data_IF_195583363911
#
_entry.id   IF_195583363911
#
_cell.length_a   1.000
_cell.length_b   1.000
_cell.length_c   1.000
_cell.angle_alpha   90.00
_cell.angle_beta   90.00
_cell.angle_gamma   90.00
#
_symmetry.space_group_name_H-M   'P 1'
#
loop_
_entity.id
_entity.type
_entity.pdbx_description
1 polymer ?
#
# COMPACT_ATOMS: atom_id res chain seq x y z
N UNK A 1 -24.14 57.24 -40.58
CA UNK A 1 -22.92 56.62 -40.47
C UNK A 1 -22.99 55.82 -39.61
N UNK A 2 -22.77 54.07 -39.87
CA UNK A 2 -22.92 53.22 -39.27
C UNK A 2 -22.01 52.89 -37.93
N UNK A 3 -22.93 52.78 -36.85
CA UNK A 3 -22.23 52.20 -35.73
C UNK A 3 -21.92 51.04 -35.53
N UNK A 4 -20.83 50.69 -35.71
CA UNK A 4 -20.47 49.38 -35.96
C UNK A 4 -19.65 48.69 -34.68
N UNK A 5 -20.80 47.86 -33.72
CA UNK A 5 -20.47 47.10 -32.30
C UNK A 5 -19.19 46.45 -31.95
N UNK A 6 -18.61 46.06 -33.45
CA UNK A 6 -17.46 45.70 -33.53
C UNK A 6 -16.22 45.72 -33.07
N UNK A 7 -16.21 47.27 -33.34
CA UNK A 7 -15.28 48.32 -33.00
C UNK A 7 -14.49 48.56 -31.62
N UNK A 8 -15.84 48.14 -30.39
CA UNK A 8 -15.43 47.81 -28.92
C UNK A 8 -14.98 46.60 -28.62
N UNK A 9 -15.02 45.58 -29.15
CA UNK A 9 -13.78 44.56 -28.84
C UNK A 9 -12.50 45.28 -28.79
N UNK A 10 -11.96 45.82 -27.89
CA UNK A 10 -10.54 45.85 -27.81
C UNK A 10 -9.81 44.69 -26.74
N UNK A 11 -8.94 44.22 -26.20
CA UNK A 11 -8.29 43.45 -25.29
C UNK A 11 -8.06 44.60 -24.11
N UNK A 12 -8.99 44.21 -23.38
CA UNK A 12 -8.42 44.67 -22.13
C UNK A 12 -7.05 45.08 -21.49
N UNK A 13 -6.32 46.69 -21.21
CA UNK A 13 -5.69 47.03 -20.74
C UNK A 13 -6.13 47.92 -19.54
N UNK A 14 -5.29 46.87 -18.62
CA UNK A 14 -5.49 47.29 -16.76
C UNK A 14 -4.94 48.88 -16.84
N UNK A 15 -5.56 49.43 -16.16
CA UNK A 15 -4.99 50.81 -15.80
C UNK A 15 -5.95 51.47 -14.48
N UNK A 16 -5.08 51.88 -13.49
CA UNK A 16 -5.77 51.65 -11.92
C UNK A 16 -6.34 53.33 -12.07
N UNK A 17 -7.06 53.75 -11.39
CA UNK A 17 -6.68 53.23 -9.99
C UNK A 17 -8.73 53.37 -9.55
N UNK A 18 -8.58 52.84 -7.65
CA UNK A 18 -10.34 52.65 -7.03
C UNK A 18 -9.67 53.25 -5.64
N UNK A 19 -10.23 54.52 -5.33
CA UNK A 19 -9.16 54.73 -3.86
C UNK A 19 -9.12 53.72 -2.59
N UNK A 20 -7.97 53.65 -2.37
CA UNK A 20 -7.41 52.21 -1.34
C UNK A 20 -8.65 52.23 -0.11
N UNK A 21 -8.94 52.78 0.68
CA UNK A 21 -10.44 52.91 1.32
C UNK A 21 -11.81 51.55 1.00
N UNK A 22 -11.91 51.47 0.02
CA UNK A 22 -12.78 50.52 -0.77
C UNK A 22 -12.38 49.34 -0.87
N UNK A 23 -10.58 49.55 -1.49
CA UNK A 23 -10.07 47.88 -1.23
C UNK A 23 -9.86 47.34 -0.41
N UNK A 24 -9.90 48.06 1.18
CA UNK A 24 -9.23 48.18 2.48
C UNK A 24 -10.18 47.25 3.14
N UNK A 25 -12.13 47.70 2.79
CA UNK A 25 -13.06 47.31 3.24
C UNK A 25 -13.15 45.93 2.22
N UNK A 26 -13.56 45.71 1.09
CA UNK A 26 -13.88 44.88 0.20
C UNK A 26 -12.45 43.64 0.01
N UNK A 27 -11.49 43.84 0.75
CA UNK A 27 -10.04 43.13 1.14
C UNK A 27 -10.52 42.26 1.52
N UNK A 28 -11.99 42.21 2.89
CA UNK A 28 -11.99 41.50 3.76
C UNK A 28 -12.71 40.23 3.79
N UNK A 29 -12.74 40.01 2.20
CA UNK A 29 -13.16 38.65 1.28
C UNK A 29 -12.18 37.80 1.63
N UNK A 30 -10.91 37.72 1.85
CA UNK A 30 -9.81 36.97 1.72
C UNK A 30 -9.88 36.48 2.85
N UNK A 31 -9.93 37.21 4.16
CA UNK A 31 -10.32 36.45 5.43
C UNK A 31 -11.48 35.62 5.42
N UNK A 32 -12.75 35.41 5.03
CA UNK A 32 -13.57 35.05 5.20
C UNK A 32 -13.46 33.69 4.35
N UNK A 33 -12.52 33.18 3.78
CA UNK A 33 -12.86 31.71 3.00
C UNK A 33 -11.86 30.97 3.54
N UNK A 34 -12.55 29.87 4.30
CA UNK A 34 -12.48 28.65 5.28
C UNK A 34 -11.35 27.95 4.50
N UNK A 35 -11.28 27.70 2.89
CA UNK A 35 -10.37 27.10 2.05
C UNK A 35 -9.20 27.88 1.84
N UNK A 36 -9.15 29.03 2.14
CA UNK A 36 -7.72 29.66 2.22
C UNK A 36 -6.91 29.34 3.95
N UNK A 37 -7.61 29.37 4.51
CA UNK A 37 -7.16 29.01 5.88
C UNK A 37 -6.40 27.70 6.05
N UNK A 38 -7.78 26.81 5.55
CA UNK A 38 -7.41 25.21 5.17
C UNK A 38 -6.57 25.00 5.01
N UNK A 39 -6.39 25.68 3.82
CA UNK A 39 -4.82 25.49 2.69
C UNK A 39 -3.60 26.02 3.33
N UNK A 40 -3.77 26.95 4.14
CA UNK A 40 -2.39 27.36 4.97
C UNK A 40 -2.11 26.54 6.08
N UNK A 41 -2.84 26.15 6.68
CA UNK A 41 -2.51 25.04 8.18
C UNK A 41 -1.81 24.13 7.38
N UNK A 42 -2.83 23.31 6.65
CA UNK A 42 -2.21 22.11 5.59
C UNK A 42 -0.90 22.05 5.08
N UNK A 43 -0.53 23.36 5.06
CA UNK A 43 0.82 23.31 4.40
C UNK A 43 1.60 23.61 5.27
N UNK A 44 1.21 24.36 6.72
CA UNK A 44 2.42 24.83 7.87
C UNK A 44 2.56 22.76 8.55
N UNK A 45 1.23 22.38 8.72
CA UNK A 45 1.17 20.92 9.53
C UNK A 45 1.78 19.85 8.85
N UNK A 46 1.66 19.55 7.41
CA UNK A 46 1.69 18.32 6.53
C UNK A 46 2.90 18.38 5.17
N UNK A 47 3.26 20.03 5.09
CA UNK A 47 3.95 20.16 3.99
C UNK A 47 3.76 19.78 2.80
N UNK A 48 2.90 19.14 2.66
CA UNK A 48 2.32 18.54 1.31
C UNK A 48 0.79 18.79 1.72
N UNK A 49 0.06 18.03 0.14
CA UNK A 49 -1.26 17.72 -0.24
C UNK A 49 -1.18 16.51 0.73
N UNK A 50 -1.77 16.25 1.58
CA UNK A 50 -1.69 14.85 2.58
C UNK A 50 -2.50 13.53 2.19
N UNK A 51 -4.04 14.63 1.47
CA UNK A 51 -4.56 13.58 0.41
C UNK A 51 -4.13 12.73 -0.86
N UNK A 52 -3.55 14.03 -1.39
CA UNK A 52 -2.59 13.27 -2.94
C UNK A 52 -1.38 12.11 -2.04
N UNK A 53 -0.91 12.57 -0.66
CA UNK A 53 0.27 11.81 -0.72
C UNK A 53 -0.31 10.44 0.08
N UNK A 54 -1.27 10.31 0.42
CA UNK A 54 -1.97 8.75 0.97
C UNK A 54 -1.77 7.91 0.02
N UNK A 55 -2.52 8.81 -1.26
CA UNK A 55 -3.24 8.06 -2.98
C UNK A 55 -1.73 7.33 -3.41
N UNK A 56 -0.96 8.41 -3.39
CA UNK A 56 0.40 8.18 -4.29
C UNK A 56 0.61 6.71 -2.99
N UNK A 57 0.66 6.70 -1.78
CA UNK A 57 1.50 5.86 -0.70
C UNK A 57 0.38 4.30 -0.79
N UNK A 58 -0.86 4.51 -0.83
CA UNK A 58 -1.60 3.92 -0.57
C UNK A 58 -2.69 2.82 -1.78
N UNK A 59 -1.90 3.69 -3.10
CA UNK A 59 -2.99 2.63 -4.40
C UNK A 59 -2.33 1.76 -4.84
N UNK A 60 -2.16 0.48 -3.68
CA UNK A 60 -1.53 -1.13 -4.35
C UNK A 60 -3.12 -1.61 -4.40
N UNK A 61 -3.08 -2.73 -5.32
CA UNK A 61 -4.07 -3.86 -5.61
C UNK A 61 -3.96 -4.63 -4.46
N UNK A 62 -4.36 -4.85 -3.00
CA UNK A 62 -4.33 -5.54 -1.82
C UNK A 62 -5.28 -6.67 -2.34
N UNK A 63 -6.28 -6.20 -3.38
CA UNK A 63 -7.03 -7.36 -3.68
C UNK A 63 -6.39 -8.24 -4.59
N UNK A 64 -5.42 -7.81 -5.47
CA UNK A 64 -4.65 -8.55 -6.30
C UNK A 64 -3.74 -9.63 -5.75
N UNK A 65 -2.98 -8.96 -4.76
CA UNK A 65 -2.04 -9.67 -3.75
C UNK A 65 -2.78 -10.53 -2.69
N UNK A 66 -4.42 -10.59 -2.62
CA UNK A 66 -4.67 -11.39 -1.86
C UNK A 66 -5.13 -12.61 -2.74
N UNK A 67 -5.62 -12.65 -4.16
CA UNK A 67 -5.62 -13.48 -5.42
C UNK A 67 -4.87 -14.24 -5.01
N UNK A 68 -3.23 -13.61 -5.20
CA UNK A 68 -1.97 -14.12 -5.49
C UNK A 68 -1.73 -14.86 -4.54
N UNK A 69 -2.76 -14.84 -3.00
CA UNK A 69 -2.34 -15.90 -1.86
C UNK A 69 -2.88 -16.97 -2.74
N UNK A 70 -4.22 -16.89 -2.87
CA UNK A 70 -5.18 -17.88 -2.88
C UNK A 70 -4.49 -18.92 -4.48
N UNK A 71 -3.83 -18.62 -5.05
CA UNK A 71 -3.51 -19.08 -6.35
C UNK A 71 -2.49 -20.11 -5.99
N UNK A 72 -1.37 -19.28 -4.85
CA UNK A 72 -0.38 -20.45 -4.63
C UNK A 72 -0.68 -21.26 -3.70
N UNK A 73 -1.64 -21.26 -3.11
CA UNK A 73 -2.68 -22.36 -2.11
C UNK A 73 -3.01 -23.61 -2.92
N UNK A 74 -3.89 -22.85 -4.58
CA UNK A 74 -4.60 -23.64 -5.27
C UNK A 74 -3.56 -24.73 -5.69
N UNK A 75 -1.73 -24.24 -6.29
CA UNK A 75 -0.95 -24.75 -6.61
C UNK A 75 0.03 -25.80 -5.72
N UNK A 76 -0.12 -25.30 -3.94
CA UNK A 76 0.19 -26.38 -2.96
C UNK A 76 -0.52 -27.53 -3.00
N UNK A 77 -2.08 -27.30 -2.98
CA UNK A 77 -3.07 -28.45 -3.24
C UNK A 77 -2.90 -29.20 -4.46
N UNK A 78 -2.84 -29.23 -5.92
CA UNK A 78 -2.46 -29.60 -6.89
C UNK A 78 -1.30 -30.32 -6.51
N UNK A 79 -0.26 -29.75 -5.99
CA UNK A 79 1.35 -30.17 -5.77
C UNK A 79 1.48 -31.54 -4.93
N UNK A 80 0.39 -31.01 -3.91
CA UNK A 80 -0.12 -32.33 -2.61
C UNK A 80 -0.77 -33.62 -3.17
N UNK A 81 -1.47 -33.47 -4.20
CA UNK A 81 -2.75 -34.35 -4.74
C UNK A 81 -1.79 -35.04 -5.52
N UNK A 82 -0.93 -34.38 -6.41
CA UNK A 82 0.02 -35.33 -6.91
C UNK A 82 1.16 -36.15 -6.86
N UNK A 83 2.13 -35.83 -5.65
CA UNK A 83 2.42 -36.33 -4.68
C UNK A 83 2.02 -37.38 -3.92
N UNK A 84 0.57 -37.75 -3.37
CA UNK A 84 -0.04 -38.95 -3.09
C UNK A 84 -0.52 -39.59 -4.33
N UNK A 85 -0.45 -39.16 -5.47
CA UNK A 85 -1.20 -40.07 -6.58
C UNK A 85 -0.01 -41.11 -6.82
N UNK A 86 1.23 -40.14 -6.81
CA UNK A 86 2.57 -41.31 -7.33
C UNK A 86 2.81 -42.01 -6.41
N UNK A 87 2.75 -41.62 -4.88
CA UNK A 87 2.51 -42.84 -3.73
C UNK A 87 1.59 -44.29 -3.38
N UNK A 88 0.64 -43.64 -3.67
CA UNK A 88 -0.21 -44.34 -4.05
C UNK A 88 -0.31 -45.52 -5.26
N UNK A 89 0.04 -45.10 -6.44
CA UNK A 89 0.36 -45.98 -7.78
C UNK A 89 1.73 -46.81 -7.50
N UNK A 90 2.73 -45.82 -6.87
CA UNK A 90 4.02 -46.58 -6.99
C UNK A 90 3.92 -47.44 -6.03
N UNK A 91 3.15 -47.73 -4.69
CA UNK A 91 2.93 -48.72 -3.79
C UNK A 91 2.02 -50.02 -4.84
N UNK A 92 1.44 -49.74 -5.37
CA UNK A 92 0.76 -51.08 -6.24
C UNK A 92 1.73 -51.64 -7.04
N UNK A 93 2.76 -51.09 -7.49
CA UNK A 93 3.67 -51.26 -8.83
C UNK A 93 4.64 -52.26 -8.06
N UNK A 94 5.39 -51.09 -7.49
CA UNK A 94 6.86 -51.26 -6.43
C UNK A 94 6.97 -52.49 -4.85
N UNK A 95 5.39 -52.22 -4.87
CA UNK A 95 5.01 -53.48 -3.63
C UNK A 95 5.49 -54.98 -3.73
N UNK A 96 4.48 -55.84 -5.02
CA UNK A 96 4.63 -56.77 -4.69
C UNK A 96 4.42 -57.46 -6.07
N UNK A 97 4.35 -56.33 -7.50
CA UNK A 97 4.27 -56.88 -8.96
C UNK A 97 5.62 -56.89 -9.52
N UNK A 98 6.59 -55.86 -9.40
CA UNK A 98 8.01 -55.38 -9.67
C UNK A 98 8.77 -55.44 -8.51
N UNK A 99 9.94 -56.44 -8.75
CA UNK A 99 10.81 -56.83 -7.79
C UNK A 99 12.37 -56.56 -8.69
N UNK A 100 13.39 -56.25 -7.62
CA UNK A 100 14.95 -56.53 -8.16
C UNK A 100 15.40 -55.16 -8.35
N UNK A 101 16.85 -54.73 -8.96
CA UNK A 101 17.93 -53.34 -8.66
C UNK A 101 16.67 -52.57 -9.69
N UNK A 102 16.45 -53.01 -10.46
CA UNK A 102 15.66 -51.65 -11.51
C UNK A 102 14.10 -51.29 -11.12
N UNK A 103 13.44 -52.17 -10.16
CA UNK A 103 12.30 -51.70 -9.08
C UNK A 103 12.71 -50.74 -8.22
N UNK A 104 13.84 -51.37 -7.29
CA UNK A 104 14.79 -50.52 -6.68
C UNK A 104 14.91 -48.93 -6.66
N UNK A 105 15.60 -48.50 -8.17
CA UNK A 105 16.23 -47.87 -8.92
C UNK A 105 15.23 -46.81 -9.09
N UNK A 106 14.11 -47.52 -9.86
CA UNK A 106 12.76 -46.93 -9.86
C UNK A 106 12.06 -46.09 -8.70
N UNK A 107 11.88 -46.90 -7.42
CA UNK A 107 10.63 -46.61 -6.42
C UNK A 107 12.20 -45.42 -5.94
N UNK A 108 13.58 -45.28 -5.54
CA UNK A 108 14.55 -44.17 -5.14
C UNK A 108 14.34 -42.56 -6.06
N UNK A 109 13.81 -43.04 -7.18
CA UNK A 109 13.89 -41.83 -8.35
C UNK A 109 12.12 -40.99 -7.97
N UNK A 110 11.12 -41.71 -7.79
CA UNK A 110 9.61 -41.53 -7.49
C UNK A 110 9.52 -41.30 -6.11
N UNK A 111 10.52 -41.68 -4.95
CA UNK A 111 10.32 -41.27 -3.90
C UNK A 111 11.10 -40.06 -3.62
N UNK A 112 12.09 -39.60 -4.61
CA UNK A 112 12.77 -38.24 -4.64
C UNK A 112 11.50 -37.32 -4.93
N UNK A 113 11.21 -37.73 -6.27
CA UNK A 113 9.74 -36.68 -6.50
C UNK A 113 8.65 -36.53 -5.73
N UNK A 114 8.66 -37.07 -4.99
CA UNK A 114 7.63 -37.38 -3.92
C UNK A 114 7.58 -35.92 -3.07
N UNK A 115 9.43 -36.22 -2.47
CA UNK A 115 10.16 -35.62 -1.35
C UNK A 115 9.88 -34.20 -2.20
N UNK A 116 10.27 -33.43 -3.35
CA UNK A 116 10.80 -31.91 -3.88
C UNK A 116 9.19 -31.86 -4.05
N UNK A 117 7.97 -32.44 -4.27
CA UNK A 117 6.56 -32.25 -4.65
C UNK A 117 6.08 -31.30 -2.87
N UNK A 118 6.61 -32.77 -1.91
CA UNK A 118 6.02 -31.73 -0.51
C UNK A 118 6.98 -30.42 -0.24
N UNK A 119 8.44 -30.72 -0.16
CA UNK A 119 8.62 -29.29 -0.15
C UNK A 119 8.30 -28.23 -0.71
N UNK A 120 7.82 -28.34 -2.09
CA UNK A 120 7.09 -27.31 -2.79
C UNK A 120 6.00 -26.58 -1.85
N UNK A 121 5.00 -28.07 -1.91
CA UNK A 121 3.57 -27.42 -0.37
C UNK A 121 4.58 -26.87 0.09
N UNK A 122 5.20 -27.07 1.35
CA UNK A 122 5.52 -26.47 2.07
C UNK A 122 5.99 -24.99 2.58
N UNK A 123 6.79 -24.55 1.14
CA UNK A 123 6.90 -23.01 0.99
C UNK A 123 6.28 -22.25 0.12
N UNK A 124 5.36 -23.25 -0.70
CA UNK A 124 3.91 -22.53 -1.38
C UNK A 124 2.67 -21.97 -0.24
N UNK A 125 2.43 -22.66 0.94
CA UNK A 125 1.78 -22.21 1.74
C UNK A 125 2.40 -21.54 2.48
N UNK A 126 3.80 -21.52 2.84
CA UNK A 126 4.28 -20.45 3.76
C UNK A 126 4.32 -18.92 2.65
N UNK A 127 4.23 -19.50 1.35
CA UNK A 127 4.48 -17.60 0.92
C UNK A 127 2.52 -17.20 0.72
N UNK A 128 2.19 -18.23 0.58
CA UNK A 128 0.78 -17.88 0.70
C UNK A 128 0.37 -17.22 2.15
N UNK A 129 0.49 -17.81 3.07
CA UNK A 129 0.18 -17.25 4.29
C UNK A 129 1.10 -15.80 4.80
N UNK A 130 2.09 -15.61 4.02
CA UNK A 130 2.80 -14.34 4.16
C UNK A 130 1.79 -13.13 3.44
N UNK A 131 1.44 -13.39 1.97
CA UNK A 131 0.49 -12.37 1.95
C UNK A 131 -1.00 -12.42 2.61
N UNK A 132 -1.42 -13.32 3.24
CA UNK A 132 -3.19 -12.81 3.39
C UNK A 132 -2.23 -12.29 4.87
N UNK A 133 -1.46 -12.68 5.58
CA UNK A 133 -0.75 -11.61 6.75
C UNK A 133 -0.36 -9.61 6.32
N UNK A 134 0.40 -9.68 5.04
CA UNK A 134 0.08 -8.45 4.73
C UNK A 134 -1.05 -8.20 4.38
N UNK A 135 -1.54 -8.53 3.65
CA UNK A 135 -2.91 -7.72 3.06
C UNK A 135 -4.27 -7.74 3.99
N UNK A 136 -3.79 -8.41 5.56
CA UNK A 136 -4.71 -8.13 6.38
C UNK A 136 -4.01 -6.67 6.99
N UNK A 137 -2.46 -6.91 7.30
CA UNK A 137 -1.98 -5.78 8.08
C UNK A 137 -2.52 -4.75 7.50
N UNK A 138 -2.20 -4.51 5.99
CA UNK A 138 -2.31 -3.59 5.16
C UNK A 138 -3.75 -2.74 5.18
N UNK A 139 -4.69 -3.57 4.74
CA UNK A 139 -6.12 -3.29 5.78
C UNK A 139 -6.31 -2.69 7.01
N UNK A 140 -6.13 -2.93 7.84
CA UNK A 140 -5.85 -3.07 8.95
C UNK A 140 -5.03 -1.47 9.28
N UNK A 141 -3.86 -0.93 8.42
CA UNK A 141 -3.14 -0.01 8.39
C UNK A 141 -3.46 1.34 7.29
N UNK A 142 -4.65 1.10 6.44
CA UNK A 142 -5.15 1.76 5.70
C UNK A 142 -6.76 2.42 6.77
N UNK A 143 -7.34 1.23 7.43
CA UNK A 143 -8.55 1.94 8.32
C UNK A 143 -7.77 2.73 9.44
N UNK A 144 -6.95 2.49 10.04
CA UNK A 144 -6.02 3.61 10.91
C UNK A 144 -5.37 4.64 10.48
N UNK A 145 -4.98 4.59 9.27
CA UNK A 145 -4.41 6.05 8.48
C UNK A 145 -5.77 6.65 8.23
N UNK A 146 -6.96 6.26 7.93
CA UNK A 146 -8.42 6.97 7.91
C UNK A 146 -8.46 8.12 8.86
N UNK A 147 -8.94 7.19 9.87
CA UNK A 147 -9.19 7.69 11.17
C UNK A 147 -8.24 8.56 11.71
N UNK A 148 -6.33 8.28 11.49
CA UNK A 148 -5.81 9.54 11.60
C UNK A 148 -5.77 10.35 10.77
N UNK A 149 -6.92 10.76 9.38
CA UNK A 149 -6.62 11.67 8.61
C UNK A 149 -7.89 12.13 8.75
N UNK A 150 -9.08 11.81 9.22
CA UNK A 150 -10.32 12.29 10.16
C UNK A 150 -10.17 13.33 11.16
N UNK A 151 -9.54 12.67 12.11
CA UNK A 151 -8.86 13.60 13.33
C UNK A 151 -7.87 15.17 12.65
N UNK A 152 -6.83 14.68 11.74
CA UNK A 152 -6.27 15.66 11.00
C UNK A 152 -7.16 16.82 10.17
N UNK A 153 -8.11 16.23 10.07
CA UNK A 153 -9.08 16.88 9.39
C UNK A 153 -10.07 18.27 9.89
N UNK A 154 -10.20 17.14 11.36
CA UNK A 154 -10.82 18.22 12.12
C UNK A 154 -10.11 19.27 12.88
N UNK A 155 -8.80 18.67 13.35
CA UNK A 155 -7.84 19.76 13.46
C UNK A 155 -7.44 21.11 12.56
N UNK A 156 -6.73 20.87 11.61
CA UNK A 156 -7.05 21.79 10.36
C UNK A 156 -8.38 22.50 10.55
N UNK A 157 -9.76 22.23 10.64
CA UNK A 157 -10.96 22.79 10.52
C UNK A 157 -10.52 23.68 12.04
N UNK A 158 -10.57 23.30 13.14
CA UNK A 158 -10.49 24.26 13.83
C UNK A 158 -9.48 25.11 13.94
N UNK A 159 -7.95 24.80 13.73
CA UNK A 159 -7.23 25.77 13.56
C UNK A 159 -7.77 26.71 12.34
N UNK A 160 -8.05 26.24 11.28
CA UNK A 160 -8.89 27.55 9.76
C UNK A 160 -9.97 28.85 10.71
N UNK A 161 -10.67 27.92 11.33
CA UNK A 161 -11.49 28.78 12.28
C UNK A 161 -10.73 29.66 13.51
N UNK A 162 -9.98 29.23 14.18
CA UNK A 162 -9.28 30.14 15.24
C UNK A 162 -8.05 30.81 14.43
N UNK A 163 -8.06 30.94 13.34
CA UNK A 163 -6.79 31.70 12.37
C UNK A 163 -8.04 32.50 12.15
N UNK A 164 -9.10 32.25 11.59
CA UNK A 164 -10.02 33.58 10.58
C UNK A 164 -10.22 34.23 11.96
N UNK A 165 -10.33 33.46 12.91
CA UNK A 165 -11.04 34.39 14.07
C UNK A 165 -9.76 35.34 14.83
N UNK A 166 -8.64 34.93 15.04
CA UNK A 166 -7.90 35.73 15.08
C UNK A 166 -7.64 36.86 14.08
N UNK A 167 -7.53 36.64 13.59
CA UNK A 167 -7.25 37.71 11.98
C UNK A 167 -8.21 38.90 12.10
N UNK A 168 -9.70 38.71 11.85
CA UNK A 168 -10.89 38.83 12.70
C UNK A 168 -10.85 40.05 13.72
N UNK A 169 -10.42 39.43 14.91
CA UNK A 169 -10.31 40.05 15.92
C UNK A 169 -9.52 40.84 16.28
N UNK A 170 -8.11 40.91 15.61
CA UNK A 170 -6.90 41.34 15.94
C UNK A 170 -6.38 43.21 16.49
N UNK A 171 -7.59 43.54 15.86
CA UNK A 171 -7.77 44.95 16.26
C UNK A 171 -8.46 44.78 17.38
N UNK A 172 -8.90 43.74 18.36
CA UNK A 172 -8.64 43.61 19.74
C UNK A 172 -7.75 43.19 20.00
N UNK A 173 -6.57 43.97 21.16
CA UNK A 173 -5.63 43.32 22.01
C UNK A 173 -5.82 41.75 22.41
N UNK A 174 -6.42 41.82 23.54
CA UNK A 174 -7.44 40.54 23.73
C UNK A 174 -7.80 39.28 22.77
N UNK A 175 -8.33 39.65 21.96
CA UNK A 175 -8.94 38.84 20.85
C UNK A 175 -7.71 38.25 19.83
N UNK A 176 -6.80 39.37 19.95
CA UNK A 176 -5.46 38.52 18.75
C UNK A 176 -4.74 38.03 19.78
N UNK A 177 -4.44 38.15 20.52
CA UNK A 177 -3.05 37.36 21.95
C UNK A 177 -4.22 35.84 22.18
N UNK A 178 -5.33 35.86 22.56
CA UNK A 178 -6.25 34.71 23.11
C UNK A 178 -6.46 33.80 21.61
N UNK A 179 -6.69 34.20 20.57
CA UNK A 179 -6.96 33.51 19.26
C UNK A 179 -5.75 33.09 18.63
N UNK A 180 -4.63 33.95 18.75
CA UNK A 180 -3.31 33.02 18.67
C UNK A 180 -2.54 32.01 18.80
N UNK A 181 -2.97 32.19 20.60
CA UNK A 181 -2.85 30.66 21.10
C UNK A 181 -3.57 29.86 20.98
N UNK A 182 -4.82 29.83 20.87
CA UNK A 182 -5.96 29.09 20.38
C UNK A 182 -5.18 27.98 18.65
N UNK A 183 -4.94 29.10 18.60
CA UNK A 183 -4.54 28.20 16.66
C UNK A 183 -2.55 28.06 16.91
N UNK A 184 -2.20 28.31 17.83
CA UNK A 184 -0.66 27.82 17.29
C UNK A 184 -1.08 26.09 18.65
N UNK A 185 -1.96 26.38 19.84
CA UNK A 185 -2.31 24.98 19.95
C UNK A 185 -3.06 24.33 19.37
N UNK A 186 -3.86 24.55 18.00
CA UNK A 186 -4.39 23.50 17.47
C UNK A 186 -3.65 22.67 16.14
N UNK A 187 -2.12 23.71 15.56
CA UNK A 187 -1.60 23.74 14.85
C UNK A 187 -0.27 22.92 15.31
N UNK A 188 -0.51 22.70 16.40
CA UNK A 188 1.29 21.49 17.60
C UNK A 188 0.22 20.41 17.12
N UNK A 189 -1.18 20.38 17.55
CA UNK A 189 -2.17 18.94 17.63
C UNK A 189 -1.67 18.33 16.53
N UNK A 190 -2.38 19.21 15.42
CA UNK A 190 -2.40 18.76 14.01
C UNK A 190 -0.74 18.32 13.50
N UNK A 191 -0.21 18.74 14.45
CA UNK A 191 1.59 18.50 13.44
C UNK A 191 1.82 16.58 14.04
N UNK A 192 1.46 16.45 15.61
CA UNK A 192 1.36 15.54 16.37
C UNK A 192 0.62 14.25 15.88
N UNK A 193 -0.66 14.67 14.97
CA UNK A 193 -1.15 13.45 14.22
C UNK A 193 -0.82 13.30 12.79
N UNK A 194 -0.09 14.61 12.08
CA UNK A 194 0.52 14.16 11.08
C UNK A 194 1.80 13.27 11.40
N UNK A 195 2.61 13.42 12.79
CA UNK A 195 3.36 12.27 12.92
C UNK A 195 3.21 11.12 12.76
N UNK A 196 1.72 10.97 13.78
CA UNK A 196 1.36 9.62 13.98
C UNK A 196 0.73 8.84 12.41
N UNK A 197 0.63 9.27 11.57
CA UNK A 197 0.44 8.80 10.23
C UNK A 197 1.45 8.56 9.24
N UNK A 198 2.64 9.81 9.58
CA UNK A 198 3.91 9.35 8.95
C UNK A 198 4.90 7.90 9.98
N UNK A 199 4.24 7.72 11.14
CA UNK A 199 4.72 6.82 11.92
C UNK A 199 4.02 4.98 11.27
N UNK A 200 2.83 5.28 10.97
CA UNK A 200 1.69 4.51 10.27
C UNK A 200 2.14 3.50 9.29
N UNK A 201 2.89 5.04 8.69
CA UNK A 201 3.48 4.36 7.17
C UNK A 201 4.36 3.66 7.40
N UNK A 202 5.61 4.39 8.19
CA UNK A 202 6.76 3.21 8.07
C UNK A 202 6.33 2.50 9.14
N UNK A 203 5.49 2.03 9.93
CA UNK A 203 5.49 0.30 10.16
C UNK A 203 4.54 -0.31 9.09
N UNK A 204 4.00 0.18 8.49
CA UNK A 204 3.21 -0.55 7.39
C UNK A 204 4.17 -1.02 6.32
N UNK A 205 5.40 0.11 6.18
CA UNK A 205 6.67 0.14 5.22
C UNK A 205 7.69 -1.66 5.50
N UNK A 206 7.94 -1.21 6.95
CA UNK A 206 9.05 -2.07 7.81
C UNK A 206 8.10 -3.65 7.28
N UNK A 207 6.97 -4.06 7.36
CA UNK A 207 5.96 -4.66 7.53
C UNK A 207 6.26 -5.23 5.98
N UNK A 208 6.12 -4.00 5.09
CA UNK A 208 6.40 -4.82 3.32
C UNK A 208 7.71 -5.41 3.13
N UNK A 209 8.75 -4.84 3.77
CA UNK A 209 10.13 -5.60 3.96
C UNK A 209 10.49 -6.73 4.66
N UNK A 210 9.82 -6.96 5.40
CA UNK A 210 10.23 -8.28 6.35
C UNK A 210 9.19 -9.32 5.16
N UNK A 211 7.77 -8.87 4.92
CA UNK A 211 7.25 -10.12 3.93
C UNK A 211 8.42 -10.24 2.89
N UNK A 212 8.87 -9.32 1.80
CA UNK A 212 9.36 -9.26 0.94
C UNK A 212 11.05 -10.18 1.21
N UNK A 213 11.52 -10.24 2.52
CA UNK A 213 12.78 -11.07 3.05
C UNK A 213 12.30 -12.19 3.11
N UNK A 214 10.75 -12.49 3.78
CA UNK A 214 10.40 -14.15 3.84
C UNK A 214 10.10 -14.54 2.67
N UNK A 215 9.45 -14.24 1.95
CA UNK A 215 9.43 -14.66 0.48
C UNK A 215 10.43 -14.98 -0.23
N UNK A 216 11.35 -14.02 -0.23
CA UNK A 216 12.89 -14.32 -0.72
C UNK A 216 13.49 -15.73 -0.23
N UNK A 217 13.24 -15.71 1.15
CA UNK A 217 13.82 -17.26 1.94
C UNK A 217 13.18 -18.02 1.52
N UNK A 218 11.34 -17.94 1.15
CA UNK A 218 10.94 -19.18 0.21
C UNK A 218 10.94 -19.44 -0.90
N UNK A 219 11.16 -18.57 -1.82
CA UNK A 219 11.70 -18.94 -2.86
C UNK A 219 13.20 -19.68 -3.00
N UNK A 220 14.22 -19.59 -2.57
CA UNK A 220 15.10 -19.94 -2.26
C UNK A 220 15.20 -21.39 -1.62
N UNK A 221 14.09 -21.90 -1.61
CA UNK A 221 13.69 -23.63 -1.08
C UNK A 221 13.28 -23.98 -2.51
N UNK A 222 12.08 -23.23 -2.97
CA UNK A 222 11.24 -24.34 -4.52
C UNK A 222 12.31 -24.57 -5.44
N UNK A 223 13.75 -24.69 -5.25
CA UNK A 223 14.98 -25.08 -6.38
C UNK A 223 14.56 -27.00 -6.01
N UNK A 224 14.52 -27.53 -7.00
CA UNK A 224 14.68 -29.09 -6.79
C UNK A 224 14.45 -29.89 -8.23
N UNK A 225 13.09 -29.30 -8.93
CA UNK A 225 12.71 -30.19 -9.72
C UNK A 225 13.35 -30.94 -11.22
N UNK A 226 14.32 -29.61 -11.54
CA UNK A 226 15.67 -29.59 -12.42
C UNK A 226 16.62 -30.88 -12.11
N UNK A 227 16.58 -31.23 -10.80
CA UNK A 227 17.45 -32.68 -10.25
C UNK A 227 16.95 -33.60 -10.36
N UNK A 228 15.36 -33.55 -11.17
CA UNK A 228 15.19 -34.88 -11.04
C UNK A 228 15.03 -35.14 -12.58
N UNK A 229 16.18 -34.93 -13.05
CA UNK A 229 15.77 -35.52 -14.91
C UNK A 229 16.61 -36.38 -14.93
N UNK A 230 15.52 -37.44 -15.83
CA UNK A 230 15.75 -38.68 -15.93
C UNK A 230 16.88 -39.10 -15.94
N UNK A 231 17.33 -40.46 -15.69
CA UNK A 231 18.70 -41.20 -15.43
C UNK A 231 18.72 -41.06 -17.61
N UNK A 232 19.99 -40.81 -17.61
CA UNK A 232 20.53 -40.56 -19.25
C UNK A 232 21.07 -41.80 -19.58
N UNK A 233 21.03 -42.48 -19.12
CA UNK A 233 21.51 -44.26 -19.33
C UNK A 233 20.29 -44.90 -19.64
N UNK A 234 20.27 -45.35 -21.01
CA UNK A 234 19.07 -46.46 -21.07
C UNK A 234 19.45 -47.66 -20.14
N UNK A 235 18.25 -48.77 -20.21
CA UNK A 235 18.67 -49.71 -18.99
C UNK A 235 19.81 -50.44 -19.37
N UNK A 236 20.94 -50.72 -19.08
CA UNK A 236 21.71 -51.73 -19.27
C UNK A 236 21.63 -53.27 -19.04
N UNK A 237 21.14 -54.17 -19.97
CA UNK A 237 20.70 -55.29 -19.69
C UNK A 237 22.05 -56.65 -19.22
N UNK A 238 21.83 -57.62 -18.46
CA UNK A 238 23.05 -57.92 -18.24
C UNK A 238 23.30 -59.58 -19.39
N UNK A 239 22.31 -58.93 -20.83
CA UNK A 239 23.27 -59.62 -21.81
C UNK A 239 23.54 -59.35 -23.51
N UNK A 240 24.55 -57.87 -22.87
CA UNK A 240 25.36 -57.23 -24.00
C UNK A 240 26.50 -57.21 -23.26
#
# INVERSE_FOLDING_TARGET
MAYAPAAELVAPVANPPIPDLVNNILGAKQYISPSYWIGWIVQQVCGTNPWEWVIEQYTGDWHAAAEASDALKNLADFNRQYALAIESEGRAVFGDEWQGHAADAAKAYFDGIVKTLHDQVAALESISGQFHSLTAGMQEAAQGLQSLFQDLTDLVIVAAISAAATAASSWTVVGGIAGALATAASIAAAVEVWYAVLSAHDAAWAGVQVFTGLVAGYLGGLQGMEQHALPGSAYNHPGV
#
